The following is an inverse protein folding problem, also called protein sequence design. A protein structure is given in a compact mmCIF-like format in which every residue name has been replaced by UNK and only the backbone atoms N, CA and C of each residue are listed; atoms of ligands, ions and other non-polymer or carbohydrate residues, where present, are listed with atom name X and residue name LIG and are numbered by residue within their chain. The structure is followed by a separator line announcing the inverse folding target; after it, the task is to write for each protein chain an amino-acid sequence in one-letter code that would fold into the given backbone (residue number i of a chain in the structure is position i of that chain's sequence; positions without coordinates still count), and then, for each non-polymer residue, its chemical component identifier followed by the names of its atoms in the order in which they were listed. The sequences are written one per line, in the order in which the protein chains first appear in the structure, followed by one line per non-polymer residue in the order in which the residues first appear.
data_IF_991804060284
#
_entry.id   IF_991804060284
#
_cell.length_a   1.000
_cell.length_b   1.000
_cell.length_c   1.000
_cell.angle_alpha   90.00
_cell.angle_beta   90.00
_cell.angle_gamma   90.00
#
_symmetry.space_group_name_H-M   'P 1'
#
loop_
_entity.id
_entity.type
_entity.pdbx_description
1 polymer ?
#
# COMPACT_ATOMS: atom_id res chain seq x y z
N UNK A 1 -0.19 15.06 -15.26
CA UNK A 1 -0.67 13.74 -14.69
C UNK A 1 0.26 12.84 -14.39
N UNK A 2 -0.03 12.64 -12.74
CA UNK A 2 -1.17 12.83 -11.90
C UNK A 2 -0.46 12.62 -10.35
N UNK A 3 0.12 14.32 -10.02
CA UNK A 3 0.76 14.14 -8.45
C UNK A 3 0.27 13.48 -7.87
N UNK A 4 -1.10 13.22 -7.39
CA UNK A 4 -1.66 12.47 -6.83
C UNK A 4 -1.65 11.05 -6.68
N UNK A 5 -0.63 10.28 -7.39
CA UNK A 5 -0.04 9.18 -7.68
C UNK A 5 1.14 9.08 -6.06
N UNK A 6 1.72 10.00 -6.07
CA UNK A 6 2.80 10.87 -5.67
C UNK A 6 2.58 10.61 -4.00
N UNK A 7 1.81 10.93 -3.38
CA UNK A 7 1.12 11.24 -1.91
C UNK A 7 0.80 9.87 -1.38
N UNK A 8 0.46 9.07 -1.78
CA UNK A 8 -0.15 7.59 -1.07
C UNK A 8 0.96 6.42 -0.93
N UNK A 9 1.86 6.93 -0.12
CA UNK A 9 3.45 5.83 -0.22
C UNK A 9 3.00 4.60 0.09
N UNK A 10 1.64 4.43 1.42
CA UNK A 10 1.34 3.33 1.97
C UNK A 10 0.40 2.37 1.04
N UNK A 11 0.06 1.07 0.63
CA UNK A 11 -0.17 0.32 -0.05
C UNK A 11 -0.86 -0.84 1.09
N UNK A 12 -2.42 -1.10 1.06
CA UNK A 12 -2.63 -2.35 1.46
C UNK A 12 -3.11 -3.43 0.44
N UNK A 13 -2.00 -4.71 0.77
CA UNK A 13 -1.77 -5.44 -0.45
C UNK A 13 -2.40 -6.83 -0.36
N UNK A 14 -3.13 -8.11 -0.61
CA UNK A 14 -3.55 -9.12 -0.28
C UNK A 14 -3.09 -9.91 -0.69
N UNK A 15 -2.08 -11.01 -0.58
CA UNK A 15 -1.68 -12.15 -1.35
C UNK A 15 -2.58 -13.20 -1.35
N UNK A 16 -2.75 -13.42 -2.81
CA UNK A 16 -3.92 -14.57 -2.49
C UNK A 16 -3.27 -15.62 -3.19
N UNK A 17 -3.29 -17.33 -2.78
CA UNK A 17 -2.40 -18.52 -3.55
C UNK A 17 -2.89 -18.47 -4.99
N UNK A 18 -3.16 -18.15 -5.65
CA UNK A 18 -2.98 -17.85 -7.17
C UNK A 18 -2.41 -16.81 -7.46
N UNK A 19 -0.86 -16.33 -7.03
CA UNK A 19 0.20 -15.81 -7.36
C UNK A 19 -0.15 -14.24 -7.85
N UNK A 20 -1.99 -13.89 -7.34
CA UNK A 20 -1.97 -12.34 -7.63
C UNK A 20 -1.62 -11.90 -6.09
N UNK A 21 -1.64 -10.45 -6.23
CA UNK A 21 -1.42 -9.53 -5.03
C UNK A 21 -2.21 -8.29 -5.27
N UNK A 22 -3.21 -8.02 -5.68
CA UNK A 22 -4.09 -7.11 -5.49
C UNK A 22 -4.09 -5.78 -4.51
N UNK A 23 -3.93 -4.93 -5.04
CA UNK A 23 -3.95 -3.42 -4.08
C UNK A 23 -5.63 -3.34 -3.46
N UNK A 24 -5.94 -3.91 -1.91
CA UNK A 24 -7.09 -3.64 -1.38
C UNK A 24 -6.95 -1.97 -1.34
N UNK A 25 -6.13 -1.53 -1.08
CA UNK A 25 -6.29 0.16 -0.32
C UNK A 25 -5.36 0.58 -0.53
N UNK A 26 -5.38 2.18 -0.62
CA UNK A 26 -3.65 3.38 -0.72
C UNK A 26 -4.05 4.27 0.28
N UNK A 27 -3.28 4.55 1.01
CA UNK A 27 -3.24 5.87 2.07
C UNK A 27 -1.65 6.37 2.02
N UNK A 28 -1.76 7.53 2.84
CA UNK A 28 -0.97 8.35 2.35
C UNK A 28 -0.18 8.47 3.82
N UNK A 29 -0.61 7.52 5.19
CA UNK A 29 -0.10 7.60 6.52
C UNK A 29 -0.19 6.38 6.47
N UNK A 30 0.93 6.11 7.51
CA UNK A 30 1.32 4.30 8.35
C UNK A 30 -0.01 4.13 8.59
N UNK A 31 -0.23 5.00 9.81
CA UNK A 31 -0.96 4.95 11.10
C UNK A 31 -2.71 4.12 10.63
N UNK A 32 -3.29 5.29 9.29
CA UNK A 32 -4.20 4.85 8.92
C UNK A 32 -4.21 3.46 7.67
N UNK A 33 -3.61 3.06 7.44
CA UNK A 33 -3.04 1.52 6.62
C UNK A 33 -3.09 0.68 7.68
N UNK A 34 -2.40 0.85 8.68
CA UNK A 34 -2.00 -0.11 10.20
C UNK A 34 -3.52 -0.29 10.70
N UNK A 35 -4.41 0.69 10.96
CA UNK A 35 -5.76 0.83 11.70
C UNK A 35 -6.73 -0.10 10.46
N UNK A 36 -6.61 0.59 9.32
CA UNK A 36 -7.30 -0.43 8.33
C UNK A 36 -6.75 -2.00 7.91
N UNK A 37 -5.45 -2.30 8.31
CA UNK A 37 -5.18 -3.76 8.53
C UNK A 37 -5.61 -4.76 9.27
N UNK A 38 -6.02 -4.17 10.44
CA UNK A 38 -6.20 -4.74 12.13
C UNK A 38 -8.24 -4.49 11.50
N UNK A 39 -8.08 -4.09 11.10
CA UNK A 39 -10.18 -4.27 10.99
C UNK A 39 -10.04 -5.26 10.02
N UNK A 40 -9.55 -5.33 8.75
CA UNK A 40 -9.28 -6.51 7.73
C UNK A 40 -8.93 -7.52 8.55
N UNK A 41 -8.03 -7.73 9.43
CA UNK A 41 -7.76 -8.86 9.50
C UNK A 41 -8.44 -9.43 10.15
N UNK A 42 -9.56 -8.61 10.93
CA UNK A 42 -10.61 -9.00 12.17
C UNK A 42 -11.58 -9.47 11.73
N UNK A 43 -12.25 -8.98 10.41
CA UNK A 43 -13.39 -9.17 9.88
C UNK A 43 -12.91 -10.49 8.67
N UNK A 44 -11.64 -10.37 8.39
CA UNK A 44 -11.64 -11.39 7.41
C UNK A 44 -10.22 -12.45 8.21
N UNK A 45 -10.03 -13.04 9.11
CA UNK A 45 -9.04 -13.51 9.87
C UNK A 45 -7.83 -15.11 9.09
N UNK A 46 -8.65 -15.56 8.34
CA UNK A 46 -8.47 -16.37 7.05
C UNK A 46 -7.65 -15.49 5.77
N UNK A 47 -7.73 -14.31 5.60
CA UNK A 47 -7.24 -13.49 4.80
C UNK A 47 -5.89 -12.46 4.94
N UNK A 48 -4.38 -13.38 4.40
CA UNK A 48 -3.03 -12.51 4.06
C UNK A 48 -3.18 -11.11 3.66
N UNK A 49 -3.54 -9.79 4.65
CA UNK A 49 -2.61 -8.51 4.55
C UNK A 49 -1.77 -8.17 4.65
N UNK A 50 -1.17 -7.43 3.30
CA UNK A 50 0.23 -7.34 4.14
C UNK A 50 0.42 -5.55 3.44
N UNK A 51 1.25 -4.90 4.46
CA UNK A 51 1.58 -3.31 3.84
C UNK A 51 2.90 -3.35 3.43
N UNK A 52 2.30 -2.41 2.02
CA UNK A 52 3.70 -2.00 1.22
C UNK A 52 4.14 -0.71 0.90
N UNK A 53 5.29 -0.42 1.36
CA UNK A 53 5.99 1.28 1.42
C UNK A 53 6.27 1.37 -0.32
N UNK A 54 5.15 1.51 -0.99
CA UNK A 54 6.22 1.91 -2.39
C UNK A 54 6.25 3.69 -2.64
N UNK A 55 7.61 4.35 -1.96
CA UNK A 55 8.20 5.14 -2.38
C UNK A 55 8.63 4.55 -3.52
N UNK A 56 8.05 5.66 -4.84
CA UNK A 56 8.74 5.85 -5.85
C UNK A 56 9.69 6.86 -5.69
N UNK A 57 11.19 6.70 -5.27
CA UNK A 57 11.93 7.38 -5.35
C UNK A 57 12.23 8.51 -6.62
N UNK A 58 12.12 9.80 -6.26
CA UNK A 58 12.22 10.71 -7.77
C UNK A 58 13.31 9.83 -8.06
N UNK A 59 13.19 9.57 -9.39
CA UNK A 59 15.13 9.71 -9.82
C UNK A 59 15.54 11.21 -9.87
N UNK A 60 16.55 11.42 -9.34
CA UNK A 60 17.38 12.23 -8.91
C UNK A 60 17.72 12.79 -10.59
N UNK A 61 17.11 13.68 -11.63
CA UNK A 61 17.36 13.66 -12.95
C UNK A 61 18.52 14.85 -12.47
N UNK A 62 19.63 14.91 -12.55
CA UNK A 62 20.70 16.29 -12.91
C UNK A 62 19.81 17.87 -12.34
N UNK A 63 20.83 18.08 -11.87
CA UNK A 63 22.17 19.32 -12.10
C UNK A 63 23.14 19.75 -11.09
N UNK A 64 23.85 19.83 -11.32
CA UNK A 64 25.10 20.40 -10.87
C UNK A 64 26.51 20.03 -11.41
#
# INVERSE_FOLDING_TARGET
MTYFKRLHPWCIIRPLPNLQTPIVARFRRRSDAEAHLQILQRLIPTATYSIIFDVTPEETDATT
#
